data_IF_913694415765
#
_entry.id   IF_913694415765
#
_cell.length_a   1.000
_cell.length_b   1.000
_cell.length_c   1.000
_cell.angle_alpha   90.00
_cell.angle_beta   90.00
_cell.angle_gamma   90.00
#
_symmetry.space_group_name_H-M   'P 1'
#
loop_
_entity.id
_entity.type
_entity.pdbx_description
1 polymer ?
#
# COMPACT_ATOMS: atom_id res chain seq x y z
N UNK A 1 19.13 19.64 -42.71
CA UNK A 1 19.46 19.40 -41.88
C UNK A 1 18.65 18.72 -40.58
N UNK A 2 18.04 17.68 -40.50
CA UNK A 2 17.52 17.59 -39.25
C UNK A 2 18.17 15.88 -38.45
N UNK A 3 18.81 16.36 -37.55
CA UNK A 3 18.50 15.21 -36.29
C UNK A 3 17.80 15.02 -35.80
N UNK A 4 17.36 13.59 -36.36
CA UNK A 4 16.17 12.66 -35.60
C UNK A 4 16.53 12.83 -34.08
N UNK A 5 16.20 13.12 -32.66
CA UNK A 5 16.04 12.90 -31.49
C UNK A 5 16.05 11.25 -31.37
N UNK A 6 17.03 10.72 -30.32
CA UNK A 6 16.46 9.41 -30.04
C UNK A 6 15.45 9.52 -28.83
N UNK A 7 14.24 8.59 -29.48
CA UNK A 7 13.37 8.08 -28.63
C UNK A 7 13.79 6.62 -27.79
N UNK A 8 14.13 7.22 -26.89
CA UNK A 8 14.53 5.91 -25.57
C UNK A 8 13.61 5.83 -25.04
N UNK A 9 12.40 5.11 -24.96
CA UNK A 9 11.89 4.56 -23.70
C UNK A 9 11.65 2.84 -24.41
N UNK A 10 13.35 2.15 -24.18
CA UNK A 10 13.59 1.13 -24.36
C UNK A 10 13.08 0.47 -23.18
N UNK A 11 11.54 -0.47 -23.19
CA UNK A 11 11.34 -1.24 -22.47
C UNK A 11 12.77 -2.69 -22.25
N UNK A 12 13.03 -2.57 -20.96
CA UNK A 12 13.91 -3.52 -20.82
C UNK A 12 13.41 -5.42 -21.45
N UNK A 13 13.78 -5.83 -21.72
CA UNK A 13 13.20 -7.21 -22.54
C UNK A 13 13.25 -8.04 -20.89
N UNK A 14 11.53 -8.77 -21.25
CA UNK A 14 11.44 -9.29 -20.08
C UNK A 14 12.13 -9.82 -19.16
N UNK A 15 12.82 -10.84 -19.71
CA UNK A 15 13.94 -11.72 -19.10
C UNK A 15 14.96 -10.19 -18.06
N UNK A 16 15.18 -9.57 -18.99
CA UNK A 16 16.35 -8.82 -17.77
C UNK A 16 15.59 -8.28 -16.59
N UNK A 17 14.07 -7.82 -16.91
CA UNK A 17 13.30 -7.62 -15.77
C UNK A 17 12.74 -8.75 -14.78
N UNK A 18 12.95 -10.09 -15.35
CA UNK A 18 12.83 -11.21 -14.47
C UNK A 18 13.86 -11.29 -13.82
N UNK A 19 15.42 -10.75 -14.73
CA UNK A 19 17.04 -11.37 -13.58
C UNK A 19 16.75 -10.10 -12.71
N UNK A 20 16.46 -9.00 -12.90
CA UNK A 20 16.48 -7.81 -11.77
C UNK A 20 15.51 -8.24 -10.46
N UNK A 21 14.50 -8.62 -10.34
CA UNK A 21 13.36 -9.26 -9.86
C UNK A 21 13.98 -10.34 -8.93
N UNK A 22 14.73 -11.53 -9.48
CA UNK A 22 15.35 -12.30 -9.26
C UNK A 22 16.70 -11.84 -8.06
N UNK A 23 17.24 -10.90 -8.66
CA UNK A 23 18.18 -10.44 -7.91
C UNK A 23 17.93 -9.39 -6.27
N UNK A 24 17.14 -8.97 -6.75
CA UNK A 24 16.33 -8.07 -5.50
C UNK A 24 15.69 -9.52 -4.65
N UNK A 25 15.29 -10.24 -4.98
CA UNK A 25 14.91 -10.83 -3.86
C UNK A 25 16.01 -11.69 -3.68
N UNK A 26 16.85 -11.74 -3.70
CA UNK A 26 18.39 -13.00 -3.96
C UNK A 26 18.58 -14.12 -2.79
N UNK A 27 18.06 -13.68 -1.60
CA UNK A 27 18.43 -14.26 -0.33
C UNK A 27 16.52 -15.42 -0.23
N UNK A 28 15.78 -15.00 -1.01
CA UNK A 28 14.67 -15.99 -1.61
C UNK A 28 14.63 -16.32 -2.14
N UNK A 29 14.95 -16.19 -3.52
CA UNK A 29 15.50 -17.19 -4.46
C UNK A 29 16.82 -18.62 -4.98
N UNK A 30 17.39 -17.94 -3.44
CA UNK A 30 18.59 -18.81 -3.36
C UNK A 30 20.03 -18.14 -4.28
N UNK A 31 19.99 -16.97 -4.83
CA UNK A 31 21.18 -16.55 -6.10
C UNK A 31 22.10 -16.05 -4.28
N UNK A 32 21.20 -15.62 -3.07
CA UNK A 32 22.50 -15.20 -2.06
C UNK A 32 22.02 -16.17 -0.97
N UNK A 33 22.93 -16.31 0.26
CA UNK A 33 23.05 -17.57 0.82
C UNK A 33 22.30 -16.87 2.34
N UNK A 34 21.29 -17.27 2.78
CA UNK A 34 20.94 -17.14 3.28
C UNK A 34 21.18 -16.84 4.80
N UNK A 35 20.71 -16.03 5.98
CA UNK A 35 21.56 -15.28 7.20
C UNK A 35 20.97 -17.10 7.86
N UNK A 36 21.87 -17.26 8.85
CA UNK A 36 21.66 -18.48 10.05
C UNK A 36 21.01 -18.54 10.58
N UNK A 37 20.20 -17.30 11.51
CA UNK A 37 19.05 -16.68 11.75
C UNK A 37 18.40 -16.18 10.81
N UNK A 38 17.54 -16.61 10.73
CA UNK A 38 16.25 -15.11 9.59
C UNK A 38 14.65 -15.30 9.92
N UNK A 39 13.43 -14.11 9.98
CA UNK A 39 12.94 -13.77 9.92
C UNK A 39 12.05 -13.61 8.30
N UNK A 40 10.68 -13.79 7.98
CA UNK A 40 9.81 -13.76 7.36
C UNK A 40 8.91 -12.53 7.51
N UNK A 41 8.37 -11.65 6.49
CA UNK A 41 7.55 -10.92 6.46
C UNK A 41 6.57 -10.63 5.60
N UNK A 42 5.60 -11.24 5.52
CA UNK A 42 4.97 -11.74 4.39
C UNK A 42 3.59 -10.70 4.00
N UNK A 43 2.91 -10.43 3.24
CA UNK A 43 1.80 -9.61 2.79
C UNK A 43 2.03 -8.75 1.79
N UNK A 44 1.39 -7.61 1.29
CA UNK A 44 1.04 -6.81 -0.10
C UNK A 44 2.33 -5.55 0.41
N UNK A 45 2.21 -4.71 -0.17
CA UNK A 45 3.73 -3.78 -0.52
C UNK A 45 4.01 -2.87 0.67
N UNK A 46 3.25 -3.26 1.82
CA UNK A 46 3.71 -2.47 3.01
C UNK A 46 4.85 -3.66 3.80
N UNK A 47 4.45 -4.97 3.40
CA UNK A 47 5.25 -6.07 4.25
C UNK A 47 7.12 -5.24 4.36
N UNK A 48 7.66 -4.98 3.03
CA UNK A 48 8.77 -4.25 3.17
C UNK A 48 8.55 -3.31 3.81
N UNK A 49 7.55 -2.23 4.13
CA UNK A 49 8.11 -0.92 5.33
C UNK A 49 8.22 -1.71 6.59
N UNK A 50 7.65 -2.16 6.54
CA UNK A 50 7.89 -3.31 8.51
C UNK A 50 8.59 -4.02 8.13
N UNK A 51 9.32 -4.49 7.30
CA UNK A 51 10.74 -5.59 7.11
C UNK A 51 11.98 -4.37 7.78
N UNK A 52 11.67 -3.54 6.82
CA UNK A 52 13.17 -2.47 6.77
C UNK A 52 12.72 -1.62 8.52
N UNK A 53 12.22 -1.95 9.34
CA UNK A 53 12.09 -0.87 10.65
C UNK A 53 12.74 -2.08 11.69
N UNK A 54 12.52 -3.42 11.11
CA UNK A 54 12.96 -4.70 12.37
C UNK A 54 13.86 -5.49 11.60
N UNK A 55 14.72 -5.09 10.59
CA UNK A 55 15.52 -6.10 10.14
C UNK A 55 17.04 -4.67 10.89
N UNK A 56 17.63 -5.99 11.09
CA UNK A 56 19.13 -5.40 11.81
C UNK A 56 20.31 -6.45 11.54
N UNK A 57 21.77 -6.41 11.22
CA UNK A 57 22.64 -7.42 11.43
C UNK A 57 22.46 -8.57 12.41
N UNK A 58 21.86 -7.93 13.28
CA UNK A 58 21.45 -9.28 14.54
C UNK A 58 20.54 -9.74 14.27
N UNK A 59 19.65 -9.13 13.40
CA UNK A 59 18.11 -9.75 13.57
C UNK A 59 17.49 -9.95 12.34
N UNK A 60 18.04 -10.99 11.25
CA UNK A 60 17.73 -10.52 10.19
C UNK A 60 15.97 -10.85 9.68
N UNK A 61 15.67 -10.08 8.77
CA UNK A 61 14.42 -10.91 8.00
C UNK A 61 14.63 -10.28 6.40
N UNK A 62 14.63 -11.76 6.02
CA UNK A 62 14.82 -11.78 3.91
C UNK A 62 13.70 -10.87 3.97
N UNK A 63 13.91 -10.25 2.38
CA UNK A 63 13.28 -9.76 1.34
C UNK A 63 12.26 -11.01 0.60
N UNK A 64 10.65 -10.71 1.10
CA UNK A 64 9.88 -11.68 0.29
C UNK A 64 9.32 -10.79 -0.54
N UNK A 65 8.92 -11.86 -2.13
CA UNK A 65 7.97 -10.68 -3.03
C UNK A 65 6.43 -10.16 -2.17
N UNK A 66 5.27 -9.42 -2.77
CA UNK A 66 4.81 -9.15 -1.92
C UNK A 66 3.36 -10.36 -2.44
N UNK A 67 2.52 -10.57 -1.98
CA UNK A 67 1.55 -11.52 -2.09
C UNK A 67 1.15 -11.65 -3.69
N UNK A 68 0.75 -10.40 -3.74
CA UNK A 68 -0.24 -10.06 -5.21
C UNK A 68 0.69 -9.94 -6.65
N UNK A 69 1.78 -10.06 -6.35
CA UNK A 69 3.04 -10.69 -7.31
C UNK A 69 3.32 -11.72 -6.98
N UNK A 70 2.95 -12.88 -6.16
CA UNK A 70 3.25 -14.24 -6.73
C UNK A 70 3.24 -14.69 -7.30
N UNK A 71 4.12 -15.80 -7.98
CA UNK A 71 3.63 -16.59 -8.74
C UNK A 71 3.95 -18.18 -8.46
N UNK A 72 3.91 -19.32 -8.92
CA UNK A 72 3.62 -20.50 -8.21
C UNK A 72 5.17 -21.03 -7.59
N UNK A 73 5.97 -20.55 -8.72
CA UNK A 73 7.34 -20.88 -8.06
C UNK A 73 7.81 -19.93 -7.23
N UNK A 74 7.14 -18.75 -6.66
CA UNK A 74 7.38 -17.80 -5.17
C UNK A 74 6.42 -18.53 -4.16
N UNK A 75 5.11 -19.29 -4.89
CA UNK A 75 4.50 -19.55 -3.19
C UNK A 75 5.46 -20.98 -3.00
N UNK A 76 5.86 -21.95 -3.81
CA UNK A 76 6.87 -22.98 -3.35
C UNK A 76 7.99 -22.72 -3.18
N UNK A 77 8.96 -21.93 -2.96
CA UNK A 77 9.98 -21.22 -2.50
C UNK A 77 9.33 -20.72 -0.65
N UNK A 78 8.34 -19.66 -0.92
CA UNK A 78 7.81 -19.60 0.52
C UNK A 78 7.75 -20.63 1.29
N UNK A 79 7.07 -21.97 1.08
CA UNK A 79 6.65 -23.05 1.42
C UNK A 79 7.79 -23.72 2.11
N UNK A 80 9.28 -23.62 0.95
CA UNK A 80 10.01 -24.31 1.47
C UNK A 80 11.12 -23.43 2.72
N UNK A 81 10.73 -21.98 2.45
CA UNK A 81 11.62 -21.45 3.35
C UNK A 81 11.01 -21.11 4.63
N UNK A 82 9.56 -21.12 4.58
CA UNK A 82 8.66 -21.20 6.40
C UNK A 82 9.01 -21.62 7.45
N UNK A 83 9.21 -23.58 6.67
CA UNK A 83 9.64 -24.56 8.19
C UNK A 83 10.97 -23.47 8.54
N UNK A 84 12.00 -23.16 8.04
CA UNK A 84 13.11 -22.92 8.38
C UNK A 84 13.62 -21.47 9.02
N UNK A 85 12.50 -20.78 8.91
CA UNK A 85 12.52 -18.89 9.40
C UNK A 85 12.42 -19.08 11.10
N UNK A 86 12.63 -19.15 11.81
CA UNK A 86 12.50 -18.60 13.25
C UNK A 86 11.50 -17.92 13.35
N UNK A 87 10.69 -16.72 12.74
CA UNK A 87 9.71 -16.67 12.79
C UNK A 87 8.78 -15.89 11.45
N UNK A 88 7.71 -15.87 11.31
CA UNK A 88 6.58 -15.16 10.26
C UNK A 88 5.87 -13.89 11.14
N UNK A 89 6.14 -12.65 10.43
CA UNK A 89 5.25 -11.83 10.66
C UNK A 89 4.23 -11.64 9.24
N UNK A 90 3.08 -11.99 9.36
CA UNK A 90 2.73 -11.78 7.95
C UNK A 90 1.24 -10.72 8.33
N UNK A 91 0.79 -10.29 7.15
CA UNK A 91 -0.59 -9.63 7.25
C UNK A 91 -2.02 -10.81 6.75
N UNK A 92 -2.88 -10.69 7.16
CA UNK A 92 -4.31 -11.90 6.88
C UNK A 92 -4.13 -11.79 5.57
N UNK A 93 -3.80 -12.85 4.90
CA UNK A 93 -4.24 -13.79 3.49
C UNK A 93 -5.11 -14.38 3.32
N UNK A 94 -5.85 -14.51 2.87
CA UNK A 94 -6.78 -15.29 2.53
C UNK A 94 -6.39 -16.84 1.93
N UNK A 95 -6.72 -17.89 2.29
CA UNK A 95 -6.60 -19.23 1.53
C UNK A 95 -6.27 -19.46 -0.07
N UNK A 96 -5.87 -19.59 -0.60
CA UNK A 96 -5.56 -19.31 -2.20
C UNK A 96 -5.32 -18.48 -2.52
N UNK A 97 -4.84 -17.25 -2.37
CA UNK A 97 -4.91 -15.70 -2.93
C UNK A 97 -4.02 -15.96 -3.91
N UNK A 98 -5.13 -16.10 -5.06
CA UNK A 98 -4.70 -16.23 -6.46
C UNK A 98 -4.37 -17.12 -6.89
N UNK A 99 -5.39 -18.67 -6.35
CA UNK A 99 -5.24 -19.71 -6.73
C UNK A 99 -3.97 -20.12 -6.25
N UNK A 100 -2.58 -19.73 -5.17
CA UNK A 100 -1.50 -20.14 -4.67
C UNK A 100 -1.81 -20.28 -3.34
N UNK A 101 -1.34 -21.02 -2.50
CA UNK A 101 -0.99 -21.80 -1.21
C UNK A 101 -0.78 -20.55 -0.17
N UNK A 102 -0.93 -19.23 -0.71
CA UNK A 102 -0.95 -18.08 0.26
C UNK A 102 -1.17 -17.70 1.31
N UNK A 103 -2.74 -18.26 1.82
CA UNK A 103 -2.85 -18.11 2.86
C UNK A 103 -2.58 -18.04 4.05
N UNK A 104 -2.88 -17.40 5.42
CA UNK A 104 -1.91 -17.11 6.46
C UNK A 104 -2.10 -18.59 7.40
N UNK A 105 -3.21 -19.29 7.07
CA UNK A 105 -3.53 -20.73 7.89
C UNK A 105 -2.42 -21.75 6.91
N UNK A 106 -2.56 -21.30 5.76
CA UNK A 106 -1.69 -22.21 4.49
C UNK A 106 -0.25 -22.30 5.29
N UNK A 107 0.20 -21.19 5.28
CA UNK A 107 1.73 -20.71 5.77
C UNK A 107 1.98 -21.11 6.98
N UNK A 108 1.13 -20.51 8.33
CA UNK A 108 1.12 -21.11 9.82
C UNK A 108 1.00 -22.95 9.80
N UNK A 109 0.54 -23.84 8.45
CA UNK A 109 0.63 -25.14 8.79
C UNK A 109 1.75 -25.23 8.08
N UNK A 110 2.50 -24.58 7.53
CA UNK A 110 3.84 -24.69 6.61
C UNK A 110 5.56 -24.66 7.97
N UNK A 111 4.86 -24.13 8.39
CA UNK A 111 5.67 -23.97 9.82
C UNK A 111 5.68 -23.81 11.25
N UNK A 112 6.69 -24.32 12.05
CA UNK A 112 6.75 -24.70 13.32
C UNK A 112 7.06 -23.27 13.92
N UNK A 113 7.26 -21.96 13.49
CA UNK A 113 7.90 -20.89 13.69
C UNK A 113 6.82 -20.20 14.60
N UNK A 114 6.39 -19.48 15.05
CA UNK A 114 5.76 -18.21 15.41
C UNK A 114 4.78 -17.45 14.58
N UNK A 115 3.98 -17.54 14.51
CA UNK A 115 3.59 -16.81 13.43
C UNK A 115 2.30 -15.35 13.89
N UNK A 116 2.97 -14.04 13.32
CA UNK A 116 2.14 -13.09 14.28
C UNK A 116 1.32 -12.62 12.93
N UNK A 117 0.33 -11.82 13.45
CA UNK A 117 -0.44 -11.33 12.08
C UNK A 117 -0.26 -9.71 12.40
N UNK A 118 -0.29 -8.51 11.38
CA UNK A 118 -0.56 -7.54 11.78
C UNK A 118 -1.33 -6.82 10.36
N UNK A 119 -2.35 -5.86 10.97
CA UNK A 119 -3.39 -5.76 9.34
C UNK A 119 -2.64 -4.94 8.63
N UNK A 120 -3.31 -4.84 7.45
CA UNK A 120 -2.49 -3.91 6.48
C UNK A 120 -3.68 -2.35 6.74
N UNK A 121 -2.46 -1.69 6.58
CA UNK A 121 -3.16 -0.19 7.30
C UNK A 121 -3.38 0.29 5.90
N UNK A 122 -4.88 1.21 6.35
CA UNK A 122 -5.48 2.39 5.23
C UNK A 122 -6.34 2.98 5.92
N UNK A 123 -6.14 4.65 5.41
CA UNK A 123 -6.81 5.75 6.27
C UNK A 123 -6.74 6.72 5.14
N UNK A 124 -8.13 7.07 4.64
CA UNK A 124 -8.55 8.06 4.15
C UNK A 124 -8.55 9.26 4.16
N UNK A 125 -8.49 9.52 6.26
CA UNK A 125 -8.90 10.47 6.31
C UNK A 125 -7.98 11.73 5.60
N UNK A 126 -6.43 11.62 4.98
CA UNK A 126 -5.54 12.36 4.54
C UNK A 126 -6.00 12.34 3.12
N UNK A 127 -6.84 11.54 2.48
CA UNK A 127 -7.07 11.48 1.22
C UNK A 127 -8.21 11.11 0.85
N UNK A 128 -9.49 11.86 0.70
CA UNK A 128 -10.70 11.54 1.14
C UNK A 128 -11.48 11.19 -0.08
N UNK A 129 -11.21 11.99 -1.09
CA UNK A 129 -11.39 11.66 -2.51
C UNK A 129 -10.73 10.46 -3.24
N UNK A 130 -9.94 9.91 -2.64
CA UNK A 130 -9.08 8.90 -2.90
C UNK A 130 -9.45 7.64 -3.21
N UNK A 131 -9.83 6.40 -4.42
CA UNK A 131 -9.96 5.35 -4.04
C UNK A 131 -8.72 4.31 -4.86
N UNK A 132 -8.28 3.12 -4.16
CA UNK A 132 -7.23 2.46 -4.64
C UNK A 132 -8.41 1.13 -4.95
N UNK A 133 -9.07 0.86 -6.14
CA UNK A 133 -10.01 -0.11 -6.60
C UNK A 133 -9.37 -0.88 -7.68
N UNK A 134 -9.66 -2.21 -7.75
CA UNK A 134 -9.24 -3.11 -8.64
C UNK A 134 -11.09 -3.73 -9.25
N UNK A 135 -11.37 -3.77 -10.37
CA UNK A 135 -12.33 -4.42 -11.25
C UNK A 135 -12.09 -5.32 -11.73
N UNK A 136 -12.85 -6.28 -11.43
CA UNK A 136 -12.79 -7.76 -12.30
C UNK A 136 -12.75 -7.62 -13.41
N UNK A 137 -12.51 -8.08 -14.44
CA UNK A 137 -12.23 -8.05 -15.85
C UNK A 137 -11.18 -6.51 -16.41
N UNK A 138 -11.12 -5.74 -15.53
CA UNK A 138 -10.11 -4.61 -16.01
C UNK A 138 -8.64 -4.87 -15.17
N UNK A 139 -8.00 -5.33 -15.75
CA UNK A 139 -6.24 -5.52 -15.30
C UNK A 139 -5.61 -4.55 -15.53
N UNK A 140 -5.84 -3.33 -16.54
CA UNK A 140 -4.91 -2.38 -16.70
C UNK A 140 -4.74 -1.36 -15.60
N UNK A 141 -3.65 -0.66 -15.35
CA UNK A 141 -3.63 0.16 -13.62
C UNK A 141 -4.17 1.74 -14.62
N UNK A 142 -4.50 2.77 -13.81
CA UNK A 142 -4.64 3.96 -14.75
C UNK A 142 -3.74 4.44 -14.75
N UNK A 143 -3.83 5.42 -16.02
CA UNK A 143 -2.44 5.38 -16.42
C UNK A 143 -1.17 6.89 -15.29
N UNK A 144 -0.19 6.99 -14.86
CA UNK A 144 0.38 7.82 -14.22
C UNK A 144 0.34 7.99 -13.31
N UNK A 145 -0.44 7.45 -12.00
CA UNK A 145 -0.85 7.19 -10.62
C UNK A 145 -1.77 5.65 -10.63
N UNK A 146 -1.62 4.75 -9.66
CA UNK A 146 -2.57 4.10 -9.31
C UNK A 146 -3.70 4.52 -8.29
N UNK A 147 -4.37 5.74 -8.89
CA UNK A 147 -5.43 6.39 -7.17
C UNK A 147 -6.06 7.18 -8.36
N UNK A 148 -7.56 6.62 -8.03
CA UNK A 148 -8.93 7.12 -8.91
C UNK A 148 -9.32 8.13 -7.99
N UNK A 149 -9.28 9.68 -8.56
CA UNK A 149 -9.96 10.46 -7.63
C UNK A 149 -11.32 10.47 -7.96
N UNK A 150 -12.36 10.02 -6.75
CA UNK A 150 -13.89 9.57 -6.45
C UNK A 150 -14.59 10.68 -7.19
N UNK A 151 -14.30 11.81 -7.74
CA UNK A 151 -15.10 13.39 -8.35
C UNK A 151 -15.01 13.05 -9.74
N UNK A 152 -13.51 13.18 -10.16
CA UNK A 152 -12.99 12.64 -11.66
C UNK A 152 -14.28 11.13 -11.95
N UNK A 153 -14.32 10.37 -11.51
CA UNK A 153 -14.81 9.25 -11.37
C UNK A 153 -16.28 9.53 -11.91
N UNK A 154 -17.21 9.87 -10.86
CA UNK A 154 -18.13 10.31 -10.70
C UNK A 154 -18.38 11.43 -12.22
N UNK A 155 -17.89 12.47 -12.08
CA UNK A 155 -18.03 13.08 -13.47
C UNK A 155 -18.09 12.11 -14.58
N UNK A 156 -16.79 11.28 -15.00
CA UNK A 156 -17.14 10.35 -16.18
C UNK A 156 -18.58 9.76 -15.91
N UNK A 157 -18.91 9.33 -15.09
CA UNK A 157 -20.44 8.19 -14.85
C UNK A 157 -21.98 9.49 -15.12
N UNK A 158 -21.61 10.40 -15.61
CA UNK A 158 -22.36 11.41 -15.40
C UNK A 158 -23.09 12.05 -14.29
N UNK A 159 -22.85 11.72 -12.83
CA UNK A 159 -22.78 11.51 -11.78
C UNK A 159 -22.47 13.25 -11.16
N UNK A 160 -23.38 14.25 -10.72
CA UNK A 160 -22.79 15.04 -10.05
C UNK A 160 -22.49 15.05 -8.46
N UNK A 161 -21.02 15.93 -7.95
CA UNK A 161 -20.58 15.34 -7.14
C UNK A 161 -20.35 17.15 -6.84
N UNK A 162 -20.12 17.27 -5.47
CA UNK A 162 -18.99 18.42 -4.73
C UNK A 162 -17.78 18.18 -5.16
N UNK A 163 -16.89 19.32 -5.44
CA UNK A 163 -15.09 19.76 -5.81
C UNK A 163 -14.69 19.60 -4.40
N UNK A 164 -15.65 20.03 -3.12
CA UNK A 164 -15.04 20.04 -1.95
C UNK A 164 -15.87 19.29 -0.53
N UNK A 165 -15.00 18.91 0.33
CA UNK A 165 -16.12 18.53 1.47
C UNK A 165 -16.08 19.41 2.47
N UNK A 166 -16.29 19.57 3.76
CA UNK A 166 -16.39 20.13 4.71
C UNK A 166 -15.36 19.13 5.82
N UNK A 167 -14.73 20.23 6.67
CA UNK A 167 -13.55 19.12 7.44
C UNK A 167 -14.41 18.27 8.42
N UNK A 168 -15.68 18.44 8.70
CA UNK A 168 -16.10 17.46 9.69
C UNK A 168 -16.53 16.27 8.48
N UNK A 169 -16.83 16.74 7.32
CA UNK A 169 -16.87 15.31 6.49
C UNK A 169 -15.78 14.33 6.37
N UNK A 170 -14.48 15.30 6.22
CA UNK A 170 -13.21 15.01 6.53
C UNK A 170 -13.00 13.68 7.40
N UNK A 171 -13.21 14.17 8.61
CA UNK A 171 -13.57 13.64 10.08
C UNK A 171 -14.00 12.41 9.72
N UNK A 172 -15.21 12.31 9.72
CA UNK A 172 -15.95 11.41 9.32
C UNK A 172 -15.79 10.01 8.46
N UNK A 173 -15.05 10.56 7.20
CA UNK A 173 -14.35 9.44 6.59
C UNK A 173 -12.88 8.94 7.41
N UNK A 174 -12.11 9.71 7.96
CA UNK A 174 -10.96 9.17 8.88
C UNK A 174 -11.93 8.02 9.70
N UNK A 175 -13.02 8.81 10.51
CA UNK A 175 -13.14 7.59 11.50
C UNK A 175 -13.61 6.03 11.16
N UNK A 176 -14.60 6.31 9.73
CA UNK A 176 -14.96 5.21 9.18
C UNK A 176 -13.75 4.09 8.80
N UNK A 177 -12.74 4.72 8.44
CA UNK A 177 -11.23 4.01 7.79
C UNK A 177 -10.83 3.44 9.24
N UNK A 178 -10.98 3.98 10.63
CA UNK A 178 -10.49 3.55 11.90
C UNK A 178 -11.32 2.21 12.23
N UNK A 179 -12.69 2.23 11.78
CA UNK A 179 -13.66 1.57 12.31
C UNK A 179 -13.69 0.23 11.11
N UNK A 180 -13.21 0.25 10.34
CA UNK A 180 -12.69 -0.47 9.49
C UNK A 180 -11.63 -1.18 9.53
N UNK A 181 -10.36 -0.49 9.85
CA UNK A 181 -8.73 -0.83 10.77
C UNK A 181 -9.41 -2.05 12.21
N UNK A 182 -9.82 -1.12 12.93
CA UNK A 182 -10.32 -1.94 14.16
C UNK A 182 -11.25 -2.73 14.00
N UNK A 183 -12.03 -3.19 12.82
CA UNK A 183 -12.50 -4.35 12.53
C UNK A 183 -11.75 -5.19 12.05
N UNK A 184 -10.28 -5.58 11.52
CA UNK A 184 -9.28 -6.32 11.31
C UNK A 184 -8.33 -6.64 12.47
N UNK A 185 -8.29 -5.67 13.17
CA UNK A 185 -7.32 -5.83 14.36
C UNK A 185 -8.07 -7.25 14.95
N UNK A 186 -9.66 -7.23 14.92
CA UNK A 186 -9.78 -8.22 16.27
C UNK A 186 -9.48 -9.71 15.90
N UNK A 187 -8.86 -10.00 14.30
CA UNK A 187 -8.03 -11.01 14.41
C UNK A 187 -7.27 -10.89 14.11
N UNK A 188 -6.32 -10.16 14.62
CA UNK A 188 -4.35 -9.38 14.67
C UNK A 188 -3.77 -9.64 15.38
N UNK A 189 -2.76 -10.10 15.70
CA UNK A 189 -2.36 -10.28 17.03
C UNK A 189 -1.68 -8.85 17.15
N UNK A 190 -1.06 -7.23 16.37
CA UNK A 190 -0.93 -6.03 16.79
C UNK A 190 -1.66 -5.35 16.20
N UNK A 191 -1.83 -4.27 16.81
CA UNK A 191 -2.81 -3.03 17.01
C UNK A 191 -1.90 -2.24 16.33
N UNK A 192 -3.12 -1.05 15.70
CA UNK A 192 -2.21 0.16 14.90
C UNK A 192 -3.19 1.17 15.31
N UNK A 193 -4.57 1.14 15.14
CA UNK A 193 -5.62 1.65 15.19
C UNK A 193 -5.75 3.08 15.65
N UNK A 194 -5.35 2.40 17.26
CA UNK A 194 -5.15 3.92 18.28
C UNK A 194 -3.56 5.19 17.93
N UNK A 195 -2.97 4.44 17.18
CA UNK A 195 -1.74 5.22 16.03
C UNK A 195 -2.41 6.54 15.83
N UNK A 196 -3.73 6.35 14.99
CA UNK A 196 -4.38 7.62 14.34
C UNK A 196 -5.34 8.33 15.47
N UNK A 197 -4.34 8.30 17.03
CA UNK A 197 -5.26 9.11 17.48
C UNK A 197 -5.29 10.83 17.74
N UNK A 198 -4.03 10.71 16.75
CA UNK A 198 -3.42 11.96 16.71
C UNK A 198 -2.90 12.19 15.57
N UNK A 199 -3.42 12.80 14.09
CA UNK A 199 -3.44 12.48 12.98
C UNK A 199 -2.31 13.36 12.58
N UNK A 200 -1.31 13.29 11.35
CA UNK A 200 -0.53 14.02 11.37
C UNK A 200 -0.03 13.90 9.56
N UNK A 201 0.40 14.93 8.90
CA UNK A 201 0.41 14.58 7.48
C UNK A 201 1.66 13.42 6.83
N UNK A 202 2.50 12.70 7.99
CA UNK A 202 3.49 11.54 7.62
C UNK A 202 2.37 10.45 7.86
N UNK A 203 1.15 10.08 8.74
CA UNK A 203 0.28 8.92 8.63
C UNK A 203 0.15 8.49 7.37
N UNK A 204 -0.07 9.35 6.17
CA UNK A 204 -0.15 8.42 4.83
C UNK A 204 0.06 9.25 3.93
N UNK A 205 0.47 8.56 2.89
CA UNK A 205 1.26 9.29 1.74
C UNK A 205 0.27 9.03 0.55
N UNK A 206 -0.95 8.07 0.93
CA UNK A 206 -1.94 7.93 -0.39
C UNK A 206 -2.74 6.69 1.03
N UNK A 207 -4.01 6.83 0.50
CA UNK A 207 -5.10 5.99 0.87
C UNK A 207 -4.54 4.46 2.04
N UNK A 208 -3.67 4.10 1.07
CA UNK A 208 -2.69 2.53 1.33
C UNK A 208 -1.48 2.18 1.21
N UNK A 209 -0.82 3.90 1.40
CA UNK A 209 0.74 3.52 2.07
C UNK A 209 0.77 4.74 3.14
N UNK A 210 0.72 4.10 4.36
CA UNK A 210 1.03 4.61 5.54
C UNK A 210 2.94 5.30 5.38
N UNK A 211 3.01 6.03 6.48
CA UNK A 211 4.36 6.52 6.72
C UNK A 211 4.93 6.24 7.42
N UNK A 212 5.90 6.96 8.07
CA UNK A 212 6.85 6.75 9.63
C UNK A 212 6.35 6.69 10.47
N UNK A 213 5.17 7.41 10.81
CA UNK A 213 4.26 7.78 11.71
C UNK A 213 3.86 6.79 12.03
N UNK A 214 3.54 5.66 11.16
CA UNK A 214 3.17 4.33 11.27
C UNK A 214 3.84 3.23 11.57
N UNK A 215 4.91 3.14 10.38
CA UNK A 215 5.50 2.34 10.39
C UNK A 215 6.74 2.38 11.69
N UNK A 216 7.30 3.29 12.14
CA UNK A 216 7.84 3.12 13.17
C UNK A 216 7.54 2.33 14.41
N UNK A 217 6.50 3.00 15.03
CA UNK A 217 5.46 2.52 16.11
C UNK A 217 5.28 1.13 15.66
N UNK A 218 4.63 1.32 14.57
CA UNK A 218 4.01 -0.21 14.55
C UNK A 218 5.47 -1.45 14.59
N UNK A 219 6.42 -1.01 13.74
CA UNK A 219 7.28 -1.82 14.59
C UNK A 219 8.37 -2.06 15.73
N UNK A 220 8.06 -1.29 16.30
CA UNK A 220 8.25 -1.43 17.78
C UNK A 220 7.18 -2.64 18.24
N UNK A 221 5.90 -1.93 18.29
CA UNK A 221 5.06 -3.26 18.56
C UNK A 221 4.93 -4.53 18.06
N UNK A 222 5.39 -4.76 16.85
CA UNK A 222 5.91 -6.23 16.49
C UNK A 222 7.21 -7.09 17.30
N UNK A 223 8.01 -5.93 17.37
CA UNK A 223 9.55 -6.60 17.90
C UNK A 223 9.55 -6.66 19.34
N UNK A 224 8.53 -5.98 19.88
CA UNK A 224 7.36 -6.01 21.67
C UNK A 224 7.23 -7.72 21.62
N UNK A 225 5.56 -7.32 20.75
CA UNK A 225 5.59 -8.77 21.07
C UNK A 225 6.07 -10.77 20.07
N UNK A 226 7.30 -10.27 19.66
CA UNK A 226 8.53 -10.99 19.70
C UNK A 226 9.09 -11.13 21.30
N UNK A 227 9.01 -10.48 21.60
CA UNK A 227 9.89 -10.36 22.98
C UNK A 227 11.43 -9.62 22.59
N UNK A 228 11.26 -9.15 21.62
CA UNK A 228 12.90 -8.25 21.34
C UNK A 228 12.77 -7.04 21.65
N UNK A 229 14.37 -6.59 22.63
CA UNK A 229 14.23 -5.28 23.37
C UNK A 229 14.78 -4.39 22.62
N UNK A 230 15.83 -4.44 21.61
CA UNK A 230 16.78 -3.87 21.01
C UNK A 230 15.55 -2.87 20.09
N UNK A 231 14.59 -2.76 19.79
CA UNK A 231 13.44 -1.45 19.28
C UNK A 231 13.57 -1.59 17.47
N UNK A 232 12.59 -0.95 17.26
CA UNK A 232 12.75 -0.50 15.75
C UNK A 232 13.85 0.24 15.00
N UNK A 233 14.23 0.12 13.87
CA UNK A 233 15.44 1.12 13.13
C UNK A 233 14.78 2.26 12.57
N UNK A 234 15.12 3.14 12.62
CA UNK A 234 14.68 4.33 11.75
C UNK A 234 15.59 4.34 10.16
N UNK A 235 15.12 3.74 8.85
CA UNK A 235 15.42 3.48 7.78
C UNK A 235 16.23 5.31 7.25
N UNK A 236 15.72 6.23 7.98
CA UNK A 236 16.84 7.62 7.66
C UNK A 236 15.79 8.08 6.61
N UNK A 237 15.02 7.61 6.26
CA UNK A 237 13.99 7.89 4.89
C UNK A 237 12.46 7.83 4.69
N UNK A 238 11.78 8.63 4.10
CA UNK A 238 10.57 8.03 4.06
C UNK A 238 10.08 6.93 3.60
N UNK A 239 9.29 6.01 3.97
CA UNK A 239 8.71 4.79 3.80
C UNK A 239 7.50 5.07 2.56
N UNK A 240 7.27 4.07 1.87
CA UNK A 240 6.41 4.11 0.47
C UNK A 240 5.86 5.24 -0.12
N UNK A 241 7.11 6.37 -0.31
CA UNK A 241 7.46 7.38 -1.03
C UNK A 241 7.07 8.02 -2.41
N UNK A 242 7.06 6.53 -3.26
CA UNK A 242 7.11 6.16 -4.36
C UNK A 242 6.31 7.67 -4.93
N UNK A 243 4.82 7.34 -4.61
CA UNK A 243 3.92 8.25 -4.69
C UNK A 243 3.00 8.66 -3.69
N UNK A 244 2.80 10.28 -3.43
CA UNK A 244 2.65 11.62 -2.10
C UNK A 244 1.23 12.00 -3.30
N UNK A 245 0.20 11.89 -2.64
CA UNK A 245 -0.99 12.52 -2.93
C UNK A 245 -1.03 13.76 -2.47
N UNK A 246 -1.85 14.69 -3.47
CA UNK A 246 -1.95 16.20 -2.82
C UNK A 246 -3.06 16.06 -1.70
N UNK A 247 -2.46 17.15 -0.57
CA UNK A 247 -3.00 17.57 0.40
C UNK A 247 -3.88 18.73 0.58
N UNK A 248 -4.88 18.06 0.31
CA UNK A 248 -6.31 19.44 0.47
C UNK A 248 -6.37 20.65 1.07
N UNK A 249 -6.95 21.69 1.24
CA UNK A 249 -7.37 22.32 2.42
C UNK A 249 -8.22 21.94 3.31
N UNK A 250 -9.14 21.37 3.02
CA UNK A 250 -9.94 21.02 3.87
C UNK A 250 -9.63 19.94 4.52
N UNK A 251 -8.85 19.31 4.34
CA UNK A 251 -8.06 18.52 5.19
C UNK A 251 -6.29 18.58 6.08
N UNK A 252 -6.13 19.73 5.62
CA UNK A 252 -5.38 20.73 6.76
C UNK A 252 -6.51 21.15 8.05
N UNK A 253 -7.28 21.85 7.18
CA UNK A 253 -8.35 22.27 8.60
C UNK A 253 -8.64 20.92 9.19
N UNK A 254 -9.30 19.83 8.93
CA UNK A 254 -9.97 19.08 9.54
C UNK A 254 -8.87 18.51 10.85
N UNK A 255 -8.08 18.46 10.44
CA UNK A 255 -6.64 18.07 11.33
C UNK A 255 -5.90 18.92 12.12
N UNK A 256 -5.96 19.85 11.74
CA UNK A 256 -5.57 20.86 12.81
C UNK A 256 -4.00 20.70 12.27
N UNK A 257 -3.54 20.74 11.13
CA UNK A 257 -2.11 20.16 10.43
C UNK A 257 -1.02 21.48 10.22
N UNK A 258 -0.22 21.03 10.78
CA UNK A 258 0.63 22.39 10.86
C UNK A 258 1.61 22.79 9.23
N UNK A 259 1.64 21.41 8.72
CA UNK A 259 1.23 21.57 7.01
C UNK A 259 0.67 22.25 6.42
N UNK A 260 1.03 23.13 5.10
CA UNK A 260 0.52 23.37 4.52
C UNK A 260 -0.29 22.90 3.01
N UNK A 261 -1.26 23.55 2.76
CA UNK A 261 -2.35 22.39 1.35
C UNK A 261 -1.17 22.54 0.65
N UNK A 262 -0.96 21.04 -0.39
CA UNK A 262 -0.46 21.06 -1.41
C UNK A 262 -1.07 20.43 -2.63
N UNK A 263 -1.37 21.28 -3.31
CA UNK A 263 -2.00 20.60 -5.19
C UNK A 263 -1.42 19.81 -5.67
N UNK A 264 0.11 19.39 -6.14
CA UNK A 264 0.59 18.34 -6.47
C UNK A 264 0.85 17.53 -6.24
N UNK A 265 0.97 16.06 -6.60
CA UNK A 265 1.09 14.94 -7.29
C UNK A 265 2.86 14.80 -6.52
N UNK A 266 3.36 14.12 -5.68
CA UNK A 266 4.83 13.55 -5.86
C UNK A 266 4.97 12.30 -5.90
N UNK A 267 5.64 11.83 -7.30
CA UNK A 267 5.82 10.66 -8.22
C UNK A 267 7.16 10.74 -7.88
N UNK A 268 7.83 9.59 -7.28
CA UNK A 268 9.25 9.45 -7.33
C UNK A 268 9.81 10.37 -7.23
N UNK A 269 9.40 11.63 -6.32
CA UNK A 269 10.39 12.91 -5.46
C UNK A 269 10.07 14.17 -6.55
N UNK A 270 9.41 13.64 -8.12
CA UNK A 270 9.01 14.71 -8.49
C UNK A 270 7.78 15.34 -8.59
N UNK A 271 7.42 16.88 -8.25
CA UNK A 271 5.92 17.56 -9.02
C UNK A 271 5.61 17.55 -9.92
N UNK A 272 3.98 17.00 -9.57
CA UNK A 272 3.37 16.40 -10.87
C UNK A 272 1.63 17.24 -10.91
N UNK A 273 1.30 18.11 -11.59
CA UNK A 273 0.05 18.77 -11.39
C UNK A 273 -1.21 17.93 -11.54
N UNK A 274 -2.30 17.98 -10.74
CA UNK A 274 -3.35 17.06 -10.92
C UNK A 274 -4.02 17.23 -11.77
N UNK A 275 -4.22 18.46 -12.40
CA UNK A 275 -4.64 18.44 -13.65
C UNK A 275 -4.54 17.79 -14.62
N UNK A 276 -3.02 17.39 -15.07
CA UNK A 276 -2.69 16.40 -15.69
C UNK A 276 -2.91 14.62 -15.76
N UNK A 277 -3.04 14.78 -14.07
CA UNK A 277 -3.39 12.97 -13.48
C UNK A 277 -4.91 12.92 -13.94
N UNK A 278 -5.73 14.29 -13.77
CA UNK A 278 -7.52 14.15 -13.77
C UNK A 278 -7.39 14.07 -15.51
N UNK A 279 -6.66 14.78 -16.61
CA UNK A 279 -6.98 14.33 -17.88
C UNK A 279 -6.81 13.21 -18.25
N UNK A 280 -5.55 12.58 -17.94
CA UNK A 280 -5.32 11.34 -18.42
C UNK A 280 -5.98 10.33 -17.32
N UNK A 281 -6.48 10.37 -16.50
CA UNK A 281 -7.99 9.65 -15.77
C UNK A 281 -9.10 9.45 -16.63
N UNK A 282 -9.54 10.67 -17.39
CA UNK A 282 -10.93 10.76 -18.00
C UNK A 282 -10.16 10.39 -19.27
N UNK A 283 -9.22 10.35 -20.11
CA UNK A 283 -9.17 9.85 -21.13
C UNK A 283 -9.19 8.23 -21.27
N UNK A 284 -8.72 7.82 -20.10
CA UNK A 284 -8.79 6.07 -19.33
C UNK A 284 -10.19 5.67 -19.11
N UNK A 285 -10.76 6.53 -18.42
CA UNK A 285 -12.30 6.17 -17.88
C UNK A 285 -13.06 6.58 -19.44
N UNK A 286 -12.81 7.00 -19.77
CA UNK A 286 -13.88 6.96 -21.46
C UNK A 286 -13.74 5.60 -22.53
N UNK A 287 -12.27 4.95 -22.27
CA UNK A 287 -12.23 4.52 -23.04
C UNK A 287 -11.98 2.63 -22.23
N UNK A 288 -12.78 2.67 -20.70
CA UNK A 288 -13.13 1.87 -19.70
C UNK A 288 -14.19 1.70 -19.50
N UNK A 289 -15.38 2.03 -20.08
CA UNK A 289 -16.91 2.33 -19.58
C UNK A 289 -17.12 1.43 -18.62
N UNK A 290 -16.87 0.04 -18.12
CA UNK A 290 -17.13 -1.31 -17.72
C UNK A 290 -16.32 -0.74 -16.54
N UNK A 291 -15.66 -0.81 -15.83
CA UNK A 291 -14.52 0.08 -15.30
C UNK A 291 -15.29 1.20 -14.20
N UNK A 292 -16.01 2.38 -15.46
CA UNK A 292 -16.49 3.13 -14.36
C UNK A 292 -17.75 2.60 -13.72
N UNK A 293 -18.26 1.57 -14.73
CA UNK A 293 -19.75 1.07 -14.18
C UNK A 293 -19.48 0.90 -12.84
N UNK A 294 -19.04 -0.30 -12.98
CA UNK A 294 -18.38 -1.37 -11.64
C UNK A 294 -17.80 -0.30 -10.70
N UNK A 295 -16.90 0.53 -11.24
CA UNK A 295 -16.45 1.67 -9.85
C UNK A 295 -17.34 2.47 -9.11
N UNK A 296 -18.45 2.70 -9.83
CA UNK A 296 -19.85 3.45 -9.12
C UNK A 296 -20.30 2.53 -8.21
N UNK A 297 -20.79 1.55 -8.91
CA UNK A 297 -21.48 0.73 -7.92
C UNK A 297 -20.70 0.55 -6.46
N UNK A 298 -19.56 -0.01 -6.48
CA UNK A 298 -18.38 -0.57 -5.35
C UNK A 298 -18.30 0.77 -4.32
N UNK A 299 -18.39 2.51 -5.06
CA UNK A 299 -18.34 3.48 -4.19
C UNK A 299 -19.02 4.34 -4.22
N UNK A 300 -20.56 3.77 -4.37
CA UNK A 300 -21.73 4.07 -4.27
C UNK A 300 -21.92 4.79 -2.75
N UNK A 301 -21.38 4.19 -1.90
CA UNK A 301 -21.58 4.70 -0.17
C UNK A 301 -20.91 6.55 0.11
N UNK A 302 -20.13 5.86 -0.66
CA UNK A 302 -18.70 6.63 -0.40
C UNK A 302 -19.24 8.26 -1.47
N UNK A 303 -19.72 7.71 -2.58
CA UNK A 303 -20.42 9.01 -3.80
C UNK A 303 -21.52 9.63 -3.06
N UNK A 304 -22.54 9.49 -1.73
CA UNK A 304 -23.52 9.66 -1.47
C UNK A 304 -22.88 10.67 -0.06
N UNK A 305 -22.02 10.54 0.39
CA UNK A 305 -20.97 11.80 0.81
C UNK A 305 -20.86 12.77 0.41
N UNK A 306 -20.22 12.52 -1.39
CA UNK A 306 -19.92 13.66 -1.50
C UNK A 306 -20.71 14.64 -2.89
N UNK A 307 -21.98 13.51 -2.60
CA UNK A 307 -23.23 14.36 -3.38
C UNK A 307 -24.29 15.12 -2.08
N UNK A 308 -23.73 14.74 -1.00
CA UNK A 308 -24.67 15.67 0.01
C UNK A 308 -23.90 16.81 0.45
N UNK A 309 -22.54 17.01 -0.17
CA UNK A 309 -21.98 17.91 0.71
C UNK A 309 -21.93 19.37 -0.34
#
# INVERSE_FOLDING_TARGET
>A
MNHPSPDVTTVAPAGAAMLGRRRHYGEFYGLAPLPESFGVVLGNCQAESLRLVMDTPQRRFIRVPPVHEMTEEDARRLHELAPAAHTVVTQPVRDDYHDLPLGTRQVTAATSARVLTVPPVRFAGLHPFQAAIRVPGVEEEPPVVAYHDIRTLAVAAGIPVSSSISPEAVRAIGRSSIDILRTREATADVRVSDLFDTVTADHARTVNHPGNAVWLPLGARVLDALGDTDGHVDPGRPLLDAVRAPLAPEVVEAWDLPDEPRAEWLVEGEALDDAEVREAHTAWYAAHPEFVAAAVDRLAPLLAVWRAA
#
